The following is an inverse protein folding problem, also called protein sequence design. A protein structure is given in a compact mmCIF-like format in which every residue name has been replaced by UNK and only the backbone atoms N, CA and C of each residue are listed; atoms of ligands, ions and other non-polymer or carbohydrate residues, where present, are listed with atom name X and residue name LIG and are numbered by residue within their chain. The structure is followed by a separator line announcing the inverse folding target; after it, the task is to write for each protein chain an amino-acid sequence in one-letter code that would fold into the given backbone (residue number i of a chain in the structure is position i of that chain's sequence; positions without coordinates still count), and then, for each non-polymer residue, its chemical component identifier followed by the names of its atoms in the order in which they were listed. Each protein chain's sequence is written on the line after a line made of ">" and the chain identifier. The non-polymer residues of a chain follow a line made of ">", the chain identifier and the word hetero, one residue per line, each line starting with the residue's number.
data_IF_973114428249
#
_entry.id   IF_973114428249
#
_cell.length_a   1.000
_cell.length_b   1.000
_cell.length_c   1.000
_cell.angle_alpha   90.00
_cell.angle_beta   90.00
_cell.angle_gamma   90.00
#
_symmetry.space_group_name_H-M   'P 1'
#
loop_
_entity.id
_entity.type
_entity.pdbx_description
1 polymer ?
#
# COMPACT_ATOMS: atom_id res chain seq x y z
N UNK A 1 -4.71 18.90 23.19
CA UNK A 1 -5.76 18.12 22.52
C UNK A 1 -6.00 18.78 20.95
N UNK A 2 -5.15 18.78 20.04
CA UNK A 2 -4.87 19.60 18.84
C UNK A 2 -4.31 18.97 18.05
N UNK A 3 -3.39 18.14 17.78
CA UNK A 3 -3.04 17.05 17.07
C UNK A 3 -3.59 16.65 15.46
N UNK A 4 -4.82 16.76 15.38
CA UNK A 4 -5.62 16.29 13.75
C UNK A 4 -5.87 17.14 12.66
N UNK A 5 -4.45 18.40 12.76
CA UNK A 5 -4.44 19.37 12.30
C UNK A 5 -3.77 19.08 10.98
N UNK A 6 -3.01 18.07 10.66
CA UNK A 6 -2.58 17.70 9.19
C UNK A 6 -3.43 16.67 8.02
N UNK A 7 -4.48 16.37 8.45
CA UNK A 7 -5.38 15.70 7.88
C UNK A 7 -5.01 14.18 7.91
N UNK A 8 -3.88 13.91 7.67
CA UNK A 8 -3.25 12.49 7.75
C UNK A 8 -3.35 11.41 8.94
N UNK A 9 -3.66 10.44 8.70
CA UNK A 9 -4.29 9.21 9.76
C UNK A 9 -2.94 8.93 10.67
N UNK A 10 -3.01 8.68 12.20
CA UNK A 10 -1.74 8.58 12.50
C UNK A 10 -1.44 7.01 12.43
N UNK A 11 -0.12 7.04 12.40
CA UNK A 11 0.63 5.74 12.12
C UNK A 11 0.97 5.57 13.73
N UNK A 12 0.43 4.20 13.89
CA UNK A 12 0.93 4.17 15.53
C UNK A 12 1.65 2.61 15.91
N UNK A 13 3.12 2.77 16.05
CA UNK A 13 3.91 1.89 15.60
C UNK A 13 3.86 0.97 17.03
N UNK A 14 4.40 -0.45 16.39
CA UNK A 14 4.58 -1.34 17.94
C UNK A 14 5.81 -1.20 18.87
N UNK A 15 5.70 -1.24 20.08
CA UNK A 15 6.83 -0.98 20.93
C UNK A 15 8.00 -1.53 20.76
N UNK A 16 8.01 -2.41 20.28
CA UNK A 16 8.94 -3.24 19.57
C UNK A 16 9.19 -2.91 18.17
N UNK A 17 8.81 -2.51 17.55
CA UNK A 17 9.09 -2.03 15.92
C UNK A 17 10.39 -1.18 16.59
N UNK A 18 11.35 -1.38 15.26
CA UNK A 18 12.39 -0.46 15.49
C UNK A 18 12.01 0.44 14.41
N UNK A 19 12.28 1.75 14.24
CA UNK A 19 11.33 3.17 13.38
C UNK A 19 13.00 3.34 12.97
N UNK A 20 13.90 3.08 12.76
CA UNK A 20 15.03 3.49 12.18
C UNK A 20 15.36 3.12 10.89
N UNK A 21 15.26 4.44 10.02
CA UNK A 21 15.15 4.41 8.41
C UNK A 21 15.26 2.28 7.97
N UNK A 22 14.15 1.89 6.99
CA UNK A 22 14.10 1.21 6.69
C UNK A 22 14.79 0.76 5.46
N UNK A 23 14.76 1.96 4.97
CA UNK A 23 15.34 2.00 2.95
C UNK A 23 14.58 1.41 2.76
N UNK A 24 15.03 1.21 1.53
CA UNK A 24 14.43 0.53 0.25
C UNK A 24 13.30 0.70 -0.44
N UNK A 25 12.83 -0.78 -0.59
CA UNK A 25 11.21 -0.80 -1.08
C UNK A 25 10.17 -0.46 -0.52
N UNK A 26 8.87 0.36 -0.36
CA UNK A 26 7.72 0.52 -0.10
C UNK A 26 7.11 -0.21 -0.98
N UNK A 27 6.08 -1.18 -0.44
CA UNK A 27 4.90 -1.56 -1.10
C UNK A 27 3.48 -1.34 -0.19
N UNK A 28 2.56 -0.60 -1.51
CA UNK A 28 0.93 -0.66 -0.51
C UNK A 28 0.09 -2.09 -1.62
N UNK A 29 -0.49 -2.27 -0.82
CA UNK A 29 -1.44 -2.90 -1.45
C UNK A 29 -3.26 -3.17 -0.75
N UNK A 30 -4.59 -2.26 -1.30
CA UNK A 30 -5.06 -2.10 -0.85
C UNK A 30 -6.36 -3.07 -1.01
N UNK A 31 -7.64 -2.53 -0.57
CA UNK A 31 -8.82 -3.50 -0.24
C UNK A 31 -9.82 -2.73 -1.58
N UNK A 32 -9.41 -2.61 -2.99
CA UNK A 32 -9.82 -1.94 -4.17
C UNK A 32 -10.78 -3.31 -5.02
N UNK A 33 -10.30 -3.00 -6.29
CA UNK A 33 -11.22 -3.87 -7.28
C UNK A 33 -10.21 -5.16 -7.03
N UNK A 34 -11.56 -6.40 -7.05
CA UNK A 34 -10.61 -7.75 -6.78
C UNK A 34 -9.63 -7.84 -5.33
N UNK A 35 -9.36 -6.97 -4.42
CA UNK A 35 -8.60 -6.95 -3.67
C UNK A 35 -7.30 -7.66 -4.35
N UNK A 36 -7.02 -7.34 -5.13
CA UNK A 36 -5.51 -7.51 -6.12
C UNK A 36 -4.02 -7.10 -5.22
N UNK A 37 -4.26 -6.17 -4.72
CA UNK A 37 -3.41 -5.22 -3.99
C UNK A 37 -3.30 -6.00 -2.80
N UNK A 38 -4.59 -5.96 -1.61
CA UNK A 38 -4.44 -7.28 -0.43
C UNK A 38 -4.11 -8.45 -0.78
N UNK A 39 -4.20 -9.22 -1.17
CA UNK A 39 -3.94 -10.29 -1.68
C UNK A 39 -2.41 -10.52 -2.10
N UNK A 40 -1.98 -9.81 -2.93
CA UNK A 40 0.04 -9.28 -3.10
C UNK A 40 0.43 -9.25 -1.73
N UNK A 41 -0.01 -7.85 -1.07
CA UNK A 41 0.77 -7.34 0.01
C UNK A 41 0.89 -8.81 1.44
N UNK A 42 -0.52 -9.32 1.44
CA UNK A 42 -0.72 -10.58 2.30
C UNK A 42 0.49 -11.92 1.94
N UNK A 43 -0.10 -12.12 0.70
CA UNK A 43 1.46 -12.91 0.26
C UNK A 43 3.04 -12.84 0.27
N UNK A 44 3.23 -11.27 -0.07
CA UNK A 44 4.46 -10.84 0.35
C UNK A 44 4.91 -10.95 1.53
N UNK A 45 3.72 -10.60 2.51
CA UNK A 45 3.93 -10.74 4.16
C UNK A 45 4.61 -11.99 4.44
N UNK A 46 3.45 -12.69 4.15
CA UNK A 46 3.30 -14.53 4.58
C UNK A 46 4.89 -14.96 4.18
N UNK A 47 4.94 -14.84 3.17
CA UNK A 47 6.30 -15.15 1.85
C UNK A 47 7.94 -14.93 2.46
N UNK A 48 8.20 -13.93 2.73
CA UNK A 48 9.43 -13.30 3.61
C UNK A 48 9.58 -12.81 4.92
N UNK A 49 8.15 -13.66 5.51
CA UNK A 49 7.69 -13.33 7.04
C UNK A 49 7.88 -12.48 7.69
N UNK A 50 7.97 -11.41 6.94
CA UNK A 50 7.37 -9.82 7.44
C UNK A 50 7.00 -9.49 8.96
N UNK A 51 7.87 -8.87 10.08
CA UNK A 51 7.57 -8.75 10.90
C UNK A 51 6.52 -7.32 10.92
N UNK A 52 5.86 -7.31 11.78
CA UNK A 52 4.20 -6.07 12.03
C UNK A 52 5.38 -5.39 12.77
N UNK A 53 5.26 -3.87 12.18
CA UNK A 53 5.48 -3.01 12.68
C UNK A 53 4.57 -1.56 13.24
N UNK A 54 3.25 -1.87 12.76
CA UNK A 54 2.40 -0.99 13.30
C UNK A 54 1.42 -0.49 13.20
N UNK A 55 -0.21 -0.19 13.18
CA UNK A 55 -1.23 0.17 12.54
C UNK A 55 -1.45 1.45 12.38
N UNK A 56 -2.24 1.36 11.10
CA UNK A 56 -3.24 3.11 11.59
C UNK A 56 -4.22 2.87 11.81
N UNK A 57 -4.64 3.93 12.79
CA UNK A 57 -5.84 4.29 13.54
C UNK A 57 -6.43 5.47 13.21
N UNK A 58 -7.59 5.49 12.73
CA UNK A 58 -8.53 6.76 12.30
C UNK A 58 -10.32 6.55 13.14
N UNK A 59 -10.48 7.66 13.53
CA UNK A 59 -11.55 7.45 14.43
C UNK A 59 -13.46 7.53 13.50
N UNK A 60 -12.68 7.54 12.02
CA UNK A 60 -14.25 7.08 11.18
C UNK A 60 -13.44 5.63 10.53
N UNK A 61 -12.69 5.26 10.99
CA UNK A 61 -12.49 3.79 10.55
C UNK A 61 -13.86 2.94 11.79
N UNK A 62 -13.68 1.57 10.11
CA UNK A 62 -15.30 0.93 11.15
C UNK A 62 -14.93 0.23 11.93
N UNK A 63 -15.48 0.22 13.31
CA UNK A 63 -14.95 -0.86 14.46
C UNK A 63 -15.30 -2.61 13.93
N UNK A 64 -14.02 -2.57 13.40
CA UNK A 64 -13.68 -3.87 12.95
C UNK A 64 -12.34 -4.55 13.26
N UNK A 65 -12.32 -5.76 13.86
CA UNK A 65 -11.09 -6.48 13.85
C UNK A 65 -10.73 -7.89 12.53
N UNK A 66 -9.53 -8.13 11.83
CA UNK A 66 -9.86 -9.03 10.88
C UNK A 66 -9.27 -10.44 12.03
N UNK A 67 -9.42 -11.51 11.40
CA UNK A 67 -8.95 -12.56 12.50
C UNK A 67 -8.18 -13.62 11.07
N UNK A 68 -7.16 -13.37 12.15
CA UNK A 68 -5.84 -14.33 10.94
C UNK A 68 -5.31 -15.25 11.40
N UNK A 69 -5.30 -16.67 11.81
CA UNK A 69 -4.61 -17.51 12.67
C UNK A 69 -5.66 -17.71 13.81
N UNK A 70 -6.93 -17.11 13.77
CA UNK A 70 -7.13 -16.98 15.39
C UNK A 70 -6.71 -15.62 16.49
N UNK A 71 -5.93 -14.58 15.94
CA UNK A 71 -5.70 -13.55 16.41
C UNK A 71 -6.05 -12.34 15.76
N UNK A 72 -6.75 -11.88 16.22
CA UNK A 72 -7.50 -10.14 15.89
C UNK A 72 -6.09 -9.70 15.07
N UNK A 73 -6.56 -9.26 14.43
CA UNK A 73 -5.62 -7.88 13.65
C UNK A 73 -6.46 -6.72 13.35
N UNK A 74 -5.65 -5.78 13.51
CA UNK A 74 -6.17 -4.22 12.63
C UNK A 74 -6.19 -4.17 10.97
N UNK A 75 -6.91 -3.53 10.50
CA UNK A 75 -7.25 -3.87 8.95
C UNK A 75 -6.28 -2.93 8.22
N UNK A 76 -5.83 -1.67 9.03
CA UNK A 76 -4.58 -1.07 8.41
C UNK A 76 -3.56 -1.51 8.97
N UNK A 77 -2.33 -1.85 8.43
CA UNK A 77 -1.41 -2.11 9.36
C UNK A 77 0.03 -2.12 8.28
N UNK A 78 0.90 -2.16 9.10
CA UNK A 78 2.52 -2.00 8.07
C UNK A 78 3.42 -3.14 9.00
N UNK A 79 3.99 -3.64 8.06
CA UNK A 79 5.18 -4.79 8.00
C UNK A 79 6.68 -4.16 7.77
N UNK A 80 8.11 -5.17 7.83
CA UNK A 80 8.75 -4.99 7.60
C UNK A 80 9.82 -6.25 7.50
N UNK A 81 10.85 -5.87 6.97
CA UNK A 81 12.21 -7.11 7.11
C UNK A 81 12.52 -6.85 5.50
N UNK A 82 14.35 -7.13 5.72
CA UNK A 82 15.13 -6.83 4.68
C UNK A 82 15.19 -5.90 3.90
N UNK A 83 14.92 -4.92 4.28
CA UNK A 83 15.13 -3.65 2.85
C UNK A 83 13.26 -3.22 2.64
N UNK A 84 12.27 -4.39 2.86
CA UNK A 84 10.95 -4.07 2.27
C UNK A 84 10.19 -4.09 3.66
N UNK A 85 9.57 -2.48 3.20
CA UNK A 85 8.47 -2.34 4.49
C UNK A 85 7.02 -2.83 3.25
N UNK A 86 6.11 -2.99 3.83
CA UNK A 86 4.42 -3.64 3.42
C UNK A 86 3.60 -2.71 4.41
N UNK A 87 2.92 -1.63 3.16
CA UNK A 87 1.30 -1.24 4.03
C UNK A 87 0.33 -1.59 3.30
N UNK A 88 -0.56 -2.39 4.20
CA UNK A 88 -2.12 -2.86 3.69
C UNK A 88 -3.12 -2.52 4.31
N UNK A 89 -4.55 -2.27 3.63
CA UNK A 89 -5.84 -2.23 4.59
C UNK A 89 -6.71 -3.03 3.63
N UNK A 90 -7.13 -3.68 4.28
CA UNK A 90 -7.94 -4.97 4.24
C UNK A 90 -9.64 -4.07 4.22
N UNK A 91 -9.54 -2.88 4.62
CA UNK A 91 -10.77 -1.99 4.57
C UNK A 91 -11.05 -1.17 3.07
N UNK A 92 -12.25 -1.26 2.39
CA UNK A 92 -12.61 0.39 1.72
C UNK A 92 -12.88 1.87 2.91
N UNK A 93 -12.14 2.68 2.18
CA UNK A 93 -12.17 3.83 2.34
C UNK A 93 -13.68 4.57 2.27
N UNK A 94 -13.99 5.52 2.88
CA UNK A 94 -14.87 6.47 2.06
C UNK A 94 -14.18 6.81 0.99
N UNK A 95 -14.46 7.69 -0.23
CA UNK A 95 -13.72 7.89 -1.25
C UNK A 95 -13.18 9.62 -0.77
N UNK A 96 -14.11 10.13 0.39
CA UNK A 96 -13.82 11.78 0.58
C UNK A 96 -12.72 11.24 1.85
N UNK A 97 -12.23 10.50 2.18
CA UNK A 97 -11.13 10.08 2.95
C UNK A 97 -9.60 9.51 1.85
N UNK A 98 -9.83 9.17 1.05
CA UNK A 98 -9.13 8.81 -0.05
C UNK A 98 -7.39 9.61 -0.08
N UNK A 99 -7.65 10.67 -0.27
CA UNK A 99 -6.11 12.10 -0.44
C UNK A 99 -5.66 11.92 1.62
N UNK A 100 -6.27 12.08 2.09
CA UNK A 100 -5.86 12.04 3.51
C UNK A 100 -4.80 10.69 3.61
N UNK A 101 -5.21 9.17 3.34
CA UNK A 101 -5.09 8.42 3.36
C UNK A 101 -3.86 7.72 2.82
N UNK A 102 -3.30 8.82 1.60
CA UNK A 102 -2.45 9.19 0.37
C UNK A 102 -1.37 9.67 1.16
N UNK A 103 -2.03 11.22 2.15
CA UNK A 103 -0.58 11.57 2.77
C UNK A 103 -0.25 10.83 4.09
N UNK A 104 -0.88 9.87 4.36
CA UNK A 104 -0.22 8.95 5.77
C UNK A 104 0.87 8.31 5.05
N UNK A 105 0.47 7.64 3.90
CA UNK A 105 1.09 6.65 2.80
C UNK A 105 2.26 7.32 2.72
N UNK A 106 2.35 8.51 2.29
CA UNK A 106 3.66 9.48 1.61
C UNK A 106 4.62 9.80 2.82
N UNK A 107 3.70 9.87 4.13
CA UNK A 107 4.43 10.26 5.37
C UNK A 107 5.08 8.97 5.78
N UNK A 108 4.75 7.73 5.81
CA UNK A 108 5.14 6.79 6.20
C UNK A 108 6.57 6.40 5.58
N UNK A 109 6.31 6.50 3.75
CA UNK A 109 7.24 6.33 3.36
C UNK A 109 8.36 7.22 3.32
N UNK A 110 8.37 8.63 3.78
CA UNK A 110 9.24 9.44 3.81
C UNK A 110 9.93 9.22 5.25
N UNK A 111 9.27 8.88 6.06
CA UNK A 111 10.09 8.63 7.52
C UNK A 111 10.46 7.52 7.46
N UNK A 112 10.37 6.53 7.01
CA UNK A 112 10.64 5.17 6.41
C UNK A 112 12.06 4.96 5.71
N UNK A 113 12.66 6.06 5.06
CA UNK A 113 13.70 6.46 4.17
C UNK A 113 13.52 5.65 3.00
N UNK A 114 12.28 5.30 2.57
CA UNK A 114 12.25 4.32 1.21
C UNK A 114 13.02 4.73 0.10
N UNK A 115 13.41 4.22 -0.96
CA UNK A 115 14.16 4.58 -2.26
C UNK A 115 12.93 4.71 -3.48
N UNK A 116 11.74 3.70 -2.96
CA UNK A 116 11.16 3.47 -3.90
C UNK A 116 9.58 3.06 -3.82
N UNK A 117 8.37 3.56 -4.14
CA UNK A 117 6.98 3.07 -3.50
C UNK A 117 6.38 2.45 -4.75
N UNK A 118 5.77 1.54 -4.30
CA UNK A 118 4.94 0.39 -5.47
C UNK A 118 3.75 0.27 -4.79
N UNK A 119 2.56 1.03 -5.72
CA UNK A 119 1.06 0.60 -5.25
C UNK A 119 0.70 -0.67 -6.66
N UNK A 120 0.24 -1.76 -5.50
CA UNK A 120 -0.38 -2.84 -6.44
C UNK A 120 -2.29 -2.46 -5.88
N UNK A 121 -2.75 -2.41 -7.85
CA UNK A 121 -4.02 -2.65 -7.53
C UNK A 121 -4.56 -2.81 -8.17
N UNK A 122 -5.61 -3.48 -8.43
CA UNK A 122 -6.95 -3.83 -9.32
C UNK A 122 -7.28 -3.13 -10.39
N UNK A 123 -7.88 -3.57 -11.68
CA UNK A 123 -8.42 -2.55 -12.36
C UNK A 123 -9.56 -3.65 -13.29
N UNK A 124 -10.24 -2.77 -13.70
CA UNK A 124 -11.32 -3.87 -14.84
C UNK A 124 -10.92 -3.26 -16.13
N UNK A 125 -10.81 -4.94 -16.54
CA UNK A 125 -9.90 -4.66 -17.84
C UNK A 125 -10.47 -4.06 -19.20
N UNK A 126 -12.14 -3.73 -19.01
CA UNK A 126 -12.93 -2.81 -20.35
C UNK A 126 -12.38 -1.38 -19.88
N UNK A 127 -11.69 -0.99 -19.05
CA UNK A 127 -11.73 0.37 -18.58
C UNK A 127 -10.26 1.19 -19.36
N UNK A 128 -9.89 -0.14 -19.75
CA UNK A 128 -7.95 0.38 -20.48
C UNK A 128 -7.92 -0.13 -21.90
N UNK A 129 -9.18 -0.34 -22.59
CA UNK A 129 -9.22 -0.86 -24.21
C UNK A 129 -7.95 -2.12 -23.97
N UNK A 130 -7.36 -2.81 -22.75
CA UNK A 130 -6.47 -3.81 -22.98
C UNK A 130 -7.13 -4.63 -23.63
N UNK A 131 -6.24 -4.98 -24.78
CA UNK A 131 -6.53 -6.49 -25.51
C UNK A 131 -5.61 -8.08 -24.80
N UNK A 132 -6.49 -9.01 -24.58
CA UNK A 132 -6.00 -9.79 -23.54
C UNK A 132 -4.42 -10.70 -23.63
N UNK A 133 -3.60 -9.77 -23.69
CA UNK A 133 -2.27 -10.48 -23.65
C UNK A 133 -0.87 -10.17 -22.47
N UNK A 134 -1.77 -9.14 -21.57
CA UNK A 134 -1.16 -9.04 -20.11
C UNK A 134 -1.88 -8.78 -19.04
N UNK A 135 -1.31 -9.80 -17.79
CA UNK A 135 -1.77 -9.66 -17.07
C UNK A 135 -1.42 -8.55 -15.96
N UNK A 136 -0.43 -7.87 -16.51
CA UNK A 136 0.31 -6.85 -15.40
C UNK A 136 0.19 -5.74 -16.51
N UNK A 137 -0.28 -4.35 -16.08
CA UNK A 137 0.19 -3.11 -16.12
C UNK A 137 1.08 -1.95 -15.20
N UNK A 138 1.66 -1.41 -15.78
CA UNK A 138 1.97 -0.39 -14.93
C UNK A 138 2.04 1.55 -15.14
N UNK A 139 2.20 2.09 -14.53
CA UNK A 139 2.20 3.45 -14.40
C UNK A 139 3.61 3.60 -13.36
N UNK A 140 4.23 4.83 -14.06
CA UNK A 140 5.50 5.50 -12.78
C UNK A 140 5.92 7.03 -13.29
N UNK A 141 5.68 7.44 -12.36
CA UNK A 141 6.29 8.81 -11.96
C UNK A 141 7.80 9.45 -12.68
N UNK A 142 8.78 8.32 -12.29
CA UNK A 142 9.93 8.98 -12.75
C UNK A 142 10.96 8.03 -14.35
N UNK A 143 11.28 8.77 -14.47
CA UNK A 143 11.72 7.93 -16.24
C UNK A 143 12.65 6.66 -15.80
N UNK A 144 13.22 6.44 -14.40
CA UNK A 144 14.10 5.33 -13.90
C UNK A 144 13.40 4.53 -13.97
N UNK A 145 12.40 4.28 -13.11
CA UNK A 145 11.01 3.57 -12.81
C UNK A 145 10.23 3.06 -14.23
N UNK A 146 10.32 4.23 -15.01
CA UNK A 146 9.69 3.38 -16.63
C UNK A 146 10.90 2.28 -16.97
N UNK A 147 11.88 2.41 -17.28
CA UNK A 147 12.95 1.69 -17.38
C UNK A 147 13.20 0.63 -16.83
N UNK A 148 12.87 0.60 -15.26
CA UNK A 148 12.83 -0.39 -14.69
C UNK A 148 11.69 -1.17 -15.18
N UNK A 149 10.16 -0.47 -15.23
CA UNK A 149 9.08 -1.77 -16.37
C UNK A 149 9.44 -2.00 -17.07
N UNK A 150 10.16 -1.48 -18.40
CA UNK A 150 10.65 -1.83 -19.19
C UNK A 150 11.73 -3.52 -19.11
N UNK A 151 12.29 -3.33 -18.48
CA UNK A 151 13.03 -4.31 -17.86
C UNK A 151 12.55 -5.48 -17.33
N UNK A 152 11.38 -5.06 -16.48
CA UNK A 152 10.82 -6.22 -16.21
C UNK A 152 9.74 -6.91 -16.49
N UNK A 153 9.52 -6.96 -18.14
CA UNK A 153 8.69 -6.82 -19.06
C UNK A 153 7.00 -6.21 -18.65
N UNK A 154 7.17 -5.69 -18.30
CA UNK A 154 5.62 -4.95 -17.26
C UNK A 154 5.14 -3.62 -18.53
N UNK A 155 4.29 -4.11 -19.07
CA UNK A 155 3.16 -3.33 -20.01
C UNK A 155 3.05 -1.95 -19.55
N UNK A 156 3.15 -0.71 -19.92
CA UNK A 156 2.64 0.30 -19.34
C UNK A 156 1.44 1.35 -20.04
N UNK A 157 0.78 1.80 -19.23
CA UNK A 157 -0.42 2.36 -19.85
C UNK A 157 -0.15 3.60 -20.16
N UNK A 158 -0.20 3.78 -21.82
CA UNK A 158 -0.26 5.13 -22.85
C UNK A 158 -0.67 6.30 -21.84
N UNK A 159 -2.56 6.31 -21.65
CA UNK A 159 -3.11 7.15 -21.31
C UNK A 159 -4.44 6.01 -20.76
N UNK A 160 -4.91 7.06 -19.60
CA UNK A 160 -6.19 6.08 -18.69
C UNK A 160 -5.83 7.43 -17.78
N UNK A 161 -7.17 7.13 -16.78
CA UNK A 161 -7.04 7.31 -15.71
C UNK A 161 -7.06 6.47 -14.49
N UNK A 162 -6.28 6.68 -13.76
CA UNK A 162 -5.80 5.95 -12.39
C UNK A 162 -6.65 6.22 -11.40
N UNK A 163 -7.53 5.84 -10.79
CA UNK A 163 -8.17 6.15 -9.66
C UNK A 163 -8.16 5.05 -8.34
N UNK A 164 -8.22 5.46 -7.49
CA UNK A 164 -7.67 4.71 -6.00
C UNK A 164 -6.76 6.00 -5.29
N UNK A 165 -6.12 5.24 -3.81
CA UNK A 165 -5.75 5.86 -3.14
C UNK A 165 -3.59 5.57 -4.18
#
# INVERSE_FOLDING_TARGET
>A
MDEYSSGAYPLVLHAEADPTRLGGTAVCGFSTVGSVGVIATSHLIQTLELSPMGTVMHPKFPAIALIHDSVPKHPVRVYQGDGLGVFTAEIQFPSDNDVYFGETVLEWFTKGGFDRLIVIDGVVSNDLGIKEDSDLWGVSSTQMSREQLDDAGIQKIQHGIVAGI
#
